data_IF_332360758360
#
_entry.id   IF_332360758360
#
_cell.length_a   1.000
_cell.length_b   1.000
_cell.length_c   1.000
_cell.angle_alpha   90.00
_cell.angle_beta   90.00
_cell.angle_gamma   90.00
#
_symmetry.space_group_name_H-M   'P 1'
#
loop_
_entity.id
_entity.type
_entity.pdbx_description
1 polymer ?
#
# COMPACT_ATOMS: atom_id res chain seq x y z
N UNK A 1 7.18 6.25 12.68
CA UNK A 1 7.17 6.60 10.72
C UNK A 1 7.09 5.95 10.40
N UNK A 2 5.95 6.17 9.53
CA UNK A 2 5.62 5.06 8.32
C UNK A 2 6.91 5.32 7.51
N UNK A 3 7.84 4.08 7.28
CA UNK A 3 8.38 4.08 6.10
C UNK A 3 8.15 3.19 5.30
N UNK A 4 7.82 3.59 3.98
CA UNK A 4 7.68 3.59 2.29
C UNK A 4 8.96 2.29 2.01
N UNK A 5 8.61 1.12 1.71
CA UNK A 5 9.14 0.84 0.96
C UNK A 5 9.50 0.44 -0.35
N UNK A 6 10.53 0.90 -0.65
CA UNK A 6 11.35 0.53 -2.35
C UNK A 6 11.53 -1.13 -2.38
N UNK A 7 10.75 -1.43 -2.64
CA UNK A 7 10.85 -2.67 -3.44
C UNK A 7 10.34 -3.10 -4.81
N UNK A 8 10.97 -3.67 -5.73
CA UNK A 8 10.48 -3.74 -6.79
C UNK A 8 9.31 -4.79 -7.07
N UNK A 9 9.08 -5.30 -6.06
CA UNK A 9 7.78 -6.54 -5.52
C UNK A 9 7.34 -6.36 -5.00
N UNK A 10 5.58 -6.46 -4.87
CA UNK A 10 4.95 -6.93 -3.59
C UNK A 10 5.64 -7.88 -2.37
N UNK A 11 6.12 -7.06 -1.29
CA UNK A 11 6.60 -8.14 0.12
C UNK A 11 5.38 -9.09 -0.05
N UNK A 12 5.80 -10.14 0.04
CA UNK A 12 5.10 -11.80 0.36
C UNK A 12 4.91 -11.28 1.51
N UNK A 13 3.59 -10.92 1.93
CA UNK A 13 3.40 -11.11 3.23
C UNK A 13 2.14 -10.33 3.55
N UNK A 14 0.99 -10.68 4.08
CA UNK A 14 -0.80 -10.13 4.51
C UNK A 14 -0.59 -8.22 4.72
N UNK A 15 -1.09 -7.45 3.94
CA UNK A 15 -1.37 -6.43 3.73
C UNK A 15 -2.97 -6.02 3.60
N UNK A 16 -2.92 -4.69 4.54
CA UNK A 16 -4.48 -3.82 4.38
C UNK A 16 -4.36 -3.49 2.81
N UNK A 17 -4.97 -3.17 2.12
CA UNK A 17 -5.24 -2.46 0.90
C UNK A 17 -5.79 -1.31 1.07
N UNK A 18 -5.69 0.03 1.18
CA UNK A 18 -6.35 1.39 0.83
C UNK A 18 -6.14 2.29 -0.14
N UNK A 19 -7.70 3.28 -0.19
CA UNK A 19 -7.18 3.96 -1.34
C UNK A 19 -6.72 5.42 -1.37
N UNK A 20 -5.67 6.45 -1.35
CA UNK A 20 -5.38 7.29 -1.23
C UNK A 20 -6.82 8.35 -1.91
N UNK A 21 -7.10 9.51 -1.00
CA UNK A 21 -7.89 10.43 -1.20
C UNK A 21 -7.75 10.93 -2.13
N UNK A 22 -6.29 11.22 -2.79
CA UNK A 22 -6.33 11.42 -4.32
C UNK A 22 -6.84 10.18 -4.84
N UNK A 23 -6.97 9.79 -5.03
CA UNK A 23 -7.66 8.26 -5.78
C UNK A 23 -7.88 8.22 -7.19
N UNK A 24 -7.57 8.28 -7.94
CA UNK A 24 -8.39 9.01 -9.51
C UNK A 24 -7.53 8.06 -10.50
N UNK A 25 -8.94 7.49 -11.82
CA UNK A 25 -9.02 6.95 -12.50
C UNK A 25 -8.98 7.81 -14.12
N UNK A 26 -8.31 8.78 -14.78
CA UNK A 26 -7.83 9.66 -15.64
C UNK A 26 -7.97 8.98 -16.60
N UNK A 27 -7.44 7.68 -17.07
CA UNK A 27 -7.66 7.04 -18.50
C UNK A 27 -8.93 5.89 -18.40
N UNK A 28 -9.70 6.02 -17.25
CA UNK A 28 -10.78 5.40 -17.80
C UNK A 28 -10.88 3.95 -17.87
N UNK A 29 -9.59 3.45 -17.11
CA UNK A 29 -9.29 2.13 -17.08
C UNK A 29 -10.23 0.98 -16.27
N UNK A 30 -11.16 1.84 -15.06
CA UNK A 30 -12.16 1.03 -14.97
C UNK A 30 -13.12 0.54 -15.24
N UNK A 31 -13.70 1.28 -16.49
CA UNK A 31 -14.87 0.45 -17.55
C UNK A 31 -14.44 -0.71 -18.41
N UNK A 32 -12.99 -0.70 -18.56
CA UNK A 32 -12.30 -1.92 -19.07
C UNK A 32 -13.17 -3.38 -18.89
N UNK A 33 -12.70 -4.01 -20.16
CA UNK A 33 -13.40 -5.60 -19.62
C UNK A 33 -12.24 -6.21 -18.93
N UNK A 34 -12.58 -6.95 -17.62
CA UNK A 34 -11.84 -7.67 -16.85
C UNK A 34 -10.35 -6.87 -16.21
N UNK A 35 -11.00 -5.63 -15.89
CA UNK A 35 -10.38 -4.39 -14.71
C UNK A 35 -10.70 -4.86 -13.38
N UNK A 36 -12.02 -5.47 -13.04
CA UNK A 36 -13.05 -6.51 -11.55
C UNK A 36 -11.69 -7.30 -11.37
N UNK A 37 -11.53 -7.97 -12.48
CA UNK A 37 -10.85 -9.78 -12.14
C UNK A 37 -9.23 -9.12 -11.50
N UNK A 38 -8.93 -7.97 -12.12
CA UNK A 38 -7.29 -7.76 -12.74
C UNK A 38 -6.97 -7.27 -10.63
N UNK A 39 -8.00 -6.38 -10.44
CA UNK A 39 -8.05 -5.68 -9.32
C UNK A 39 -8.31 -6.74 -8.40
N UNK A 40 -9.05 -7.69 -8.62
CA UNK A 40 -9.83 -8.64 -7.30
C UNK A 40 -8.10 -9.52 -6.66
N UNK A 41 -7.58 -9.80 -7.95
CA UNK A 41 -6.50 -10.57 -7.79
C UNK A 41 -5.74 -9.79 -7.67
N UNK A 42 -5.20 -9.23 -7.64
CA UNK A 42 -4.14 -7.66 -6.79
C UNK A 42 -4.59 -7.70 -5.23
N UNK A 43 -5.99 -7.36 -5.12
CA UNK A 43 -6.50 -7.54 -3.59
C UNK A 43 -6.37 -8.23 -2.58
N UNK A 44 -6.99 -9.70 -3.22
CA UNK A 44 -6.22 -11.18 -2.94
C UNK A 44 -4.98 -11.38 -2.61
N UNK A 45 -3.91 -11.29 -3.62
CA UNK A 45 -2.42 -11.57 -2.81
C UNK A 45 -2.01 -10.93 -1.69
N UNK A 46 -2.09 -9.35 -2.22
CA UNK A 46 -1.96 -8.60 -1.01
C UNK A 46 -2.60 -8.79 0.39
N UNK A 47 -3.90 -9.39 0.80
CA UNK A 47 -4.19 -9.69 1.82
C UNK A 47 -3.38 -10.71 2.16
N UNK A 48 -3.41 -11.73 1.21
CA UNK A 48 -3.07 -13.17 1.96
C UNK A 48 -1.71 -13.03 1.80
N UNK A 49 -0.78 -12.19 1.40
CA UNK A 49 0.77 -12.29 1.47
C UNK A 49 1.29 -12.96 -0.22
N UNK A 50 0.48 -13.25 -0.59
CA UNK A 50 0.83 -14.20 -1.72
C UNK A 50 1.63 -13.40 -3.05
N UNK A 51 2.50 -13.76 -3.61
CA UNK A 51 2.99 -13.32 -4.92
C UNK A 51 2.33 -13.33 -5.93
N UNK A 52 1.69 -11.94 -6.98
CA UNK A 52 1.25 -12.09 -7.70
C UNK A 52 1.98 -12.62 -8.97
N UNK A 53 0.90 -13.00 -10.10
CA UNK A 53 2.11 -13.67 -11.56
C UNK A 53 3.04 -12.55 -11.95
N UNK A 54 3.90 -12.94 -12.46
CA UNK A 54 4.40 -12.41 -12.92
C UNK A 54 4.39 -11.22 -14.49
N UNK A 55 3.09 -11.62 -14.63
CA UNK A 55 3.17 -10.24 -15.74
C UNK A 55 2.42 -8.89 -15.12
N UNK A 56 2.45 -9.44 -13.73
CA UNK A 56 1.54 -7.98 -13.48
C UNK A 56 3.00 -6.62 -12.83
N UNK A 57 4.15 -7.26 -13.29
CA UNK A 57 5.64 -6.36 -13.06
C UNK A 57 6.37 -6.63 -14.50
N UNK A 58 6.61 -4.86 -14.48
CA UNK A 58 7.94 -4.76 -15.59
C UNK A 58 8.53 -5.93 -15.94
N UNK A 59 9.36 -6.22 -17.38
CA UNK A 59 9.77 -7.66 -17.31
C UNK A 59 11.24 -7.24 -16.99
N UNK A 60 11.72 -5.94 -16.55
CA UNK A 60 13.04 -5.70 -16.33
C UNK A 60 12.70 -5.24 -14.95
N UNK A 61 11.47 -5.53 -14.03
CA UNK A 61 11.23 -5.53 -12.50
C UNK A 61 12.76 -5.96 -11.44
N UNK A 62 13.59 -4.94 -10.95
CA UNK A 62 14.65 -5.32 -10.56
C UNK A 62 16.23 -5.34 -11.36
N UNK A 63 16.33 -5.58 -12.31
CA UNK A 63 17.00 -5.12 -13.58
C UNK A 63 17.07 -3.91 -13.40
N UNK A 64 17.02 -3.08 -13.61
CA UNK A 64 16.82 -1.22 -13.89
C UNK A 64 16.13 -0.47 -12.49
N UNK A 65 16.72 0.27 -12.46
CA UNK A 65 16.49 1.45 -11.57
C UNK A 65 15.15 2.41 -11.85
N UNK A 66 14.13 1.31 -11.37
CA UNK A 66 12.70 2.20 -11.28
C UNK A 66 12.71 3.63 -10.95
N UNK A 67 13.01 4.88 -11.93
CA UNK A 67 13.16 6.43 -11.01
C UNK A 67 11.54 6.64 -10.19
N UNK A 68 10.64 6.28 -10.44
CA UNK A 68 9.29 6.36 -9.71
C UNK A 68 9.64 5.75 -8.26
N UNK A 69 9.96 4.50 -8.24
CA UNK A 69 10.27 3.63 -6.86
C UNK A 69 11.29 4.17 -6.28
N UNK A 70 12.63 4.41 -6.90
CA UNK A 70 13.99 5.32 -6.58
C UNK A 70 13.59 6.69 -5.75
N UNK A 71 12.57 7.70 -6.42
CA UNK A 71 12.66 8.77 -5.96
C UNK A 71 11.74 9.02 -4.62
N UNK A 72 10.58 8.61 -5.30
CA UNK A 72 9.28 8.28 -4.32
C UNK A 72 8.60 7.49 -3.73
N UNK A 73 9.23 6.28 -3.69
CA UNK A 73 8.46 4.82 -3.14
C UNK A 73 7.39 4.27 -4.04
N UNK A 74 7.17 4.81 -5.56
CA UNK A 74 5.71 5.10 -6.03
C UNK A 74 6.22 3.53 -7.15
N UNK A 75 5.22 2.64 -6.70
CA UNK A 75 5.22 1.25 -8.22
C UNK A 75 4.42 1.77 -8.93
N UNK A 76 4.82 0.89 -9.83
CA UNK A 76 3.41 0.59 -10.51
C UNK A 76 3.52 -1.03 -11.17
N UNK A 77 1.65 -1.34 -11.50
CA UNK A 77 1.74 -3.00 -11.61
C UNK A 77 1.06 -3.07 -13.10
N UNK A 78 0.92 -3.41 -13.86
CA UNK A 78 0.14 -3.67 -15.29
C UNK A 78 -0.85 -4.69 -14.98
N UNK A 79 -2.02 -3.98 -15.50
CA UNK A 79 -3.06 -4.63 -15.65
C UNK A 79 -3.36 -5.46 -16.93
N UNK A 80 -3.67 -6.80 -16.47
CA UNK A 80 -4.11 -7.80 -17.22
C UNK A 80 -2.67 -8.73 -17.55
N UNK A 81 -2.02 -8.03 -18.62
CA UNK A 81 -0.44 -8.98 -19.18
C UNK A 81 0.86 -8.01 -18.81
N UNK A 82 2.06 -8.41 -19.27
CA UNK A 82 2.99 -7.83 -18.95
C UNK A 82 3.34 -7.11 -20.64
N UNK A 83 3.15 -5.62 -20.10
CA UNK A 83 3.86 -4.94 -21.01
C UNK A 83 2.04 -3.69 -21.68
N UNK A 84 0.85 -3.92 -20.98
CA UNK A 84 -0.33 -3.37 -21.26
C UNK A 84 0.14 -1.63 -20.68
N UNK A 85 -0.69 -0.61 -21.29
CA UNK A 85 -0.49 0.81 -20.92
C UNK A 85 -0.89 0.85 -19.14
N UNK A 86 -1.73 -0.02 -19.32
CA UNK A 86 -3.28 0.10 -18.44
C UNK A 86 -2.09 -0.33 -17.04
N UNK A 87 -2.13 0.41 -15.82
CA UNK A 87 -0.82 0.79 -15.01
C UNK A 87 -2.07 0.73 -13.61
N UNK A 88 -1.60 0.10 -12.93
CA UNK A 88 -2.04 0.69 -10.74
C UNK A 88 -0.86 0.84 -10.62
N UNK A 89 -1.13 2.56 -10.25
CA UNK A 89 0.54 3.27 -9.00
C UNK A 89 0.05 2.92 -7.64
N UNK A 90 0.91 2.35 -7.07
CA UNK A 90 0.81 2.62 -6.12
C UNK A 90 1.48 2.30 -4.48
N UNK A 91 1.89 2.75 -3.27
CA UNK A 91 3.05 2.52 -2.90
C UNK A 91 2.83 1.73 -1.37
N UNK A 92 4.10 0.94 -0.99
CA UNK A 92 4.17 -0.18 -0.16
C UNK A 92 4.56 0.20 1.42
N UNK A 93 3.99 -0.32 2.01
CA UNK A 93 4.38 -0.35 3.59
C UNK A 93 4.71 -1.51 3.87
N UNK A 94 4.69 -1.31 5.52
CA UNK A 94 4.84 -3.08 6.39
C UNK A 94 3.88 -3.71 6.22
N UNK A 95 2.91 -2.78 6.35
CA UNK A 95 1.48 -3.83 6.75
C UNK A 95 0.34 -3.06 5.84
N UNK A 96 0.32 -1.85 5.27
CA UNK A 96 -0.64 -1.84 3.85
C UNK A 96 0.02 -1.56 2.83
N UNK A 97 -1.09 -1.41 1.62
CA UNK A 97 -0.81 -0.87 0.34
C UNK A 97 -1.61 0.55 0.11
N UNK A 98 -1.33 1.24 -0.42
CA UNK A 98 -2.41 2.72 -0.74
C UNK A 98 -2.42 2.41 -2.66
N UNK A 99 -3.19 2.53 -3.05
CA UNK A 99 -3.17 2.51 -4.47
C UNK A 99 -3.54 4.31 -4.67
N UNK A 100 -2.72 4.51 -5.80
CA UNK A 100 -2.68 6.05 -6.18
C UNK A 100 -4.03 6.57 -7.49
N UNK A 101 -3.44 5.43 -8.53
CA UNK A 101 -4.17 5.94 -9.63
C UNK A 101 -4.54 4.65 -10.27
N UNK A 102 -4.78 5.21 -10.93
CA UNK A 102 -5.22 4.18 -12.83
C UNK A 102 -4.74 5.05 -13.82
N UNK A 103 -3.74 4.71 -14.81
CA UNK A 103 -3.28 5.27 -15.36
C UNK A 103 -2.59 4.55 -16.72
N UNK A 104 -1.27 5.32 -16.89
CA UNK A 104 -0.27 4.65 -18.30
C UNK A 104 1.19 5.35 -17.82
N UNK A 105 1.86 4.67 -18.96
CA UNK A 105 3.00 5.05 -18.46
C UNK A 105 3.65 6.78 -18.90
N UNK A 106 2.73 8.19 -19.06
CA UNK A 106 2.90 9.19 -19.00
C UNK A 106 3.54 9.86 -17.95
N UNK A 107 3.73 9.42 -16.86
CA UNK A 107 4.69 9.69 -15.47
C UNK A 107 6.05 9.39 -16.06
N UNK A 108 6.16 8.56 -16.30
CA UNK A 108 7.73 8.06 -16.94
C UNK A 108 8.61 9.63 -17.86
N UNK A 109 7.75 10.12 -18.72
CA UNK A 109 7.84 11.29 -19.54
C UNK A 109 7.70 12.38 -18.99
N UNK A 110 7.54 12.84 -18.26
CA UNK A 110 7.98 13.58 -16.71
C UNK A 110 9.28 14.32 -16.74
N UNK A 111 10.04 15.42 -16.31
CA UNK A 111 11.12 16.03 -16.28
C UNK A 111 10.79 17.13 -15.39
N UNK A 112 11.20 17.05 -13.74
CA UNK A 112 11.87 15.50 -13.03
C UNK A 112 11.03 14.31 -13.53
N UNK A 113 11.14 12.95 -13.95
CA UNK A 113 10.25 11.82 -14.02
C UNK A 113 9.41 11.92 -12.68
N UNK A 114 7.88 11.80 -13.05
CA UNK A 114 7.27 12.02 -11.84
C UNK A 114 6.84 13.29 -11.15
N UNK A 115 7.61 14.09 -11.61
CA UNK A 115 7.65 14.86 -10.72
C UNK A 115 6.00 15.76 -10.18
N UNK A 116 5.44 15.77 -11.20
CA UNK A 116 4.09 16.13 -11.32
C UNK A 116 2.76 15.16 -10.74
N UNK A 117 3.17 13.75 -11.20
CA UNK A 117 2.53 12.55 -10.36
C UNK A 117 2.23 12.73 -8.99
N UNK A 118 3.91 12.86 -8.50
CA UNK A 118 4.30 12.71 -6.78
C UNK A 118 3.93 14.35 -6.61
N UNK A 119 3.49 15.03 -6.82
CA UNK A 119 3.07 16.49 -6.03
C UNK A 119 1.40 16.05 -5.74
N UNK A 120 0.82 15.99 -7.28
CA UNK A 120 -0.26 15.92 -6.89
C UNK A 120 -0.91 14.85 -5.88
N UNK A 121 0.06 13.51 -6.05
CA UNK A 121 -0.68 12.79 -4.87
C UNK A 121 0.18 12.48 -3.03
N UNK A 122 1.35 13.30 -3.04
CA UNK A 122 1.65 13.63 -1.82
C UNK A 122 1.07 14.36 -0.35
N UNK A 123 -0.32 14.92 -1.12
CA UNK A 123 -1.11 15.49 -0.09
C UNK A 123 -1.63 14.00 0.41
N UNK A 124 -2.70 13.16 -0.18
CA UNK A 124 -3.22 12.48 0.12
C UNK A 124 -2.35 10.72 0.43
N UNK A 125 -0.94 11.15 0.38
CA UNK A 125 -0.29 9.79 0.96
C UNK A 125 -0.19 10.93 2.30
N UNK A 126 0.02 11.80 2.97
CA UNK A 126 0.61 12.50 3.90
C UNK A 126 -0.76 12.16 4.51
N UNK A 127 -1.92 12.19 4.55
CA UNK A 127 -3.45 12.09 5.12
C UNK A 127 -3.36 10.71 5.12
N UNK A 128 -3.26 9.71 4.19
CA UNK A 128 -3.20 8.39 4.83
C UNK A 128 -2.12 7.92 6.08
N UNK A 129 -1.12 8.47 5.48
CA UNK A 129 0.47 8.38 6.48
C UNK A 129 -0.43 8.25 8.36
N UNK A 130 -0.96 10.10 8.06
CA UNK A 130 -1.17 10.35 9.20
C UNK A 130 -2.53 9.14 10.22
N UNK A 131 -3.62 9.30 9.63
CA UNK A 131 -4.68 8.63 9.69
C UNK A 131 -4.49 6.55 10.28
N UNK A 132 -3.27 6.63 9.45
CA UNK A 132 -2.65 5.17 9.92
C UNK A 132 -1.36 5.26 11.02
N UNK A 133 -0.76 6.24 11.24
CA UNK A 133 -0.08 6.43 12.74
C UNK A 133 -1.41 6.79 13.50
N UNK A 134 -2.41 7.33 13.35
CA UNK A 134 -3.15 8.07 14.71
C UNK A 134 -3.91 6.58 14.65
N UNK A 135 -4.78 5.71 13.89
CA UNK A 135 -5.22 4.28 14.25
C UNK A 135 -4.20 3.70 15.00
N UNK A 136 -2.79 3.22 14.39
CA UNK A 136 -1.74 2.73 15.41
C UNK A 136 -1.66 3.02 16.80
N UNK A 137 -1.72 3.92 17.00
CA UNK A 137 -1.43 5.27 18.12
C UNK A 137 -2.66 4.87 19.01
N UNK A 138 -4.12 4.88 18.56
CA UNK A 138 -5.29 4.78 19.50
C UNK A 138 -5.34 3.09 19.75
N UNK A 139 -5.29 2.28 18.70
CA UNK A 139 -4.88 0.90 18.69
C UNK A 139 -4.11 0.45 20.45
N UNK A 140 -3.12 1.14 20.60
CA UNK A 140 -1.83 0.96 21.38
C UNK A 140 -2.43 1.39 22.65
N UNK A 141 -2.83 2.77 22.87
CA UNK A 141 -3.76 3.33 23.86
C UNK A 141 -5.09 2.47 24.61
N UNK A 142 -5.91 1.74 23.22
CA UNK A 142 -7.00 0.71 24.00
C UNK A 142 -6.31 -0.96 24.29
N UNK A 143 -5.31 -0.65 23.75
CA UNK A 143 -4.50 -2.10 24.70
C UNK A 143 -3.97 -2.20 25.70
N UNK A 144 -4.33 -1.51 27.00
CA UNK A 144 -4.25 -1.17 28.18
C UNK A 144 -3.55 -2.79 28.09
N UNK A 145 -2.02 -2.17 28.94
CA UNK A 145 -0.62 -3.71 29.66
C UNK A 145 -2.25 -4.73 30.88
N UNK A 146 -1.40 -5.47 30.80
CA UNK A 146 -2.30 -6.18 32.10
C UNK A 146 -1.79 -5.57 33.53
N UNK A 147 -0.67 -5.15 33.57
CA UNK A 147 -0.57 -4.05 34.96
C UNK A 147 -1.43 -2.76 34.90
N UNK A 148 -1.59 -2.24 33.71
CA UNK A 148 -2.37 -0.85 33.96
C UNK A 148 -3.75 -1.52 34.14
N UNK A 149 -4.45 -2.24 33.29
CA UNK A 149 -5.75 -2.93 33.93
C UNK A 149 -6.08 -3.16 34.89
N UNK A 150 -4.63 -4.08 36.02
CA UNK A 150 -5.49 -4.05 37.07
C UNK A 150 -5.00 -2.60 38.00
N UNK A 151 -4.04 -1.84 37.58
CA UNK A 151 -4.04 -0.96 38.43
C UNK A 151 -5.63 0.30 38.45
N UNK A 152 -5.82 0.31 37.51
CA UNK A 152 -7.75 0.91 36.67
C UNK A 152 -8.51 -0.18 37.27
N UNK A 153 -8.42 -1.03 37.65
CA UNK A 153 -9.58 -2.09 38.29
C UNK A 153 -10.50 -2.90 37.80
N UNK A 154 -9.75 -2.74 36.16
CA UNK A 154 -10.52 -3.61 34.89
C UNK A 154 -10.51 -4.90 35.37
N UNK A 155 -9.23 -5.39 35.91
CA UNK A 155 -8.92 -7.20 36.09
C UNK A 155 -8.51 -7.27 37.28
N UNK A 156 -8.87 -8.47 37.98
CA UNK A 156 -8.52 -8.41 39.38
C UNK A 156 -7.14 -9.01 39.05
N UNK A 157 -6.38 -9.13 40.34
CA UNK A 157 -5.09 -10.55 40.64
C UNK A 157 -5.48 -11.20 40.67
N UNK A 158 -5.15 -12.44 40.13
CA UNK A 158 -5.20 -13.94 40.21
C UNK A 158 -4.97 -14.11 41.79
N UNK A 159 -5.57 -14.26 43.25
CA UNK A 159 -5.26 -14.88 44.10
C UNK A 159 -4.75 -15.95 43.92
N UNK A 160 -3.43 -16.16 44.47
CA UNK A 160 -2.85 -17.52 44.38
C UNK A 160 -3.89 -18.60 44.99
N UNK A 161 -3.85 -19.63 44.73
CA UNK A 161 -5.03 -20.58 45.67
C UNK A 161 -4.43 -21.16 46.93
N UNK A 162 -4.97 -20.70 48.23
CA UNK A 162 -4.06 -21.16 49.00
C UNK A 162 -3.63 -22.52 49.31
N UNK A 163 -2.50 -22.59 49.83
CA UNK A 163 -1.28 -23.71 49.80
C UNK A 163 -2.42 -24.59 50.96
#
# INVERSE_FOLDING_TARGET
MLIRQKLSRLEAKPKKVLLSPTFRDPAGIARNDGFAANIDLIRKCIANGTPLPSGYYSKVAGLRMDTMLANFGIMHLHLGRSNTSELLWLVQYPDHVVFLELSDHKPFDQRPVGGRFNQYHSGGLITREKEIDAAAAAGKAARLTYGEKIRLGLIKRPTKPGS
#
